data_IF_130171214352
#
_entry.id   IF_130171214352
#
_cell.length_a   1.000
_cell.length_b   1.000
_cell.length_c   1.000
_cell.angle_alpha   90.00
_cell.angle_beta   90.00
_cell.angle_gamma   90.00
#
_symmetry.space_group_name_H-M   'P 1'
#
loop_
_entity.id
_entity.type
_entity.pdbx_description
1 polymer ?
#
# COMPACT_ATOMS: atom_id res chain seq x y z
N UNK A 1 -79.89 11.29 -25.41
CA UNK A 1 -78.79 11.41 -24.57
C UNK A 1 -77.74 9.99 -24.59
N UNK A 2 -76.56 10.16 -24.60
CA UNK A 2 -75.58 9.55 -23.96
C UNK A 2 -75.76 9.36 -21.97
N UNK A 3 -75.81 8.18 -21.81
CA UNK A 3 -75.87 8.50 -19.92
C UNK A 3 -74.42 8.86 -19.86
N UNK A 4 -74.65 9.70 -18.62
CA UNK A 4 -73.35 10.63 -18.06
C UNK A 4 -72.36 9.03 -17.16
N UNK A 5 -73.69 8.11 -16.59
CA UNK A 5 -72.37 7.17 -15.86
C UNK A 5 -71.79 6.60 -16.79
N UNK A 6 -71.74 6.37 -18.33
CA UNK A 6 -71.47 5.20 -19.01
C UNK A 6 -69.96 6.30 -19.28
N UNK A 7 -69.68 7.43 -19.49
CA UNK A 7 -68.79 8.50 -19.36
C UNK A 7 -67.94 8.39 -17.96
N UNK A 8 -68.58 8.03 -17.36
CA UNK A 8 -67.81 8.69 -15.32
C UNK A 8 -67.26 6.83 -15.57
N UNK A 9 -67.55 5.49 -15.73
CA UNK A 9 -67.00 4.26 -15.76
C UNK A 9 -65.81 4.18 -16.73
N UNK A 10 -65.80 4.88 -18.38
CA UNK A 10 -64.78 4.91 -18.99
C UNK A 10 -63.95 5.80 -18.70
N UNK A 11 -63.70 6.95 -18.09
CA UNK A 11 -63.07 7.82 -17.48
C UNK A 11 -62.25 7.14 -16.16
N UNK A 12 -62.85 6.32 -15.40
CA UNK A 12 -62.12 5.55 -14.74
C UNK A 12 -61.71 4.49 -14.83
N UNK A 13 -61.72 4.05 -15.93
CA UNK A 13 -61.03 2.79 -16.43
C UNK A 13 -59.75 3.34 -16.94
N UNK A 14 -59.63 4.26 -18.23
CA UNK A 14 -58.69 5.12 -18.22
C UNK A 14 -57.81 6.00 -17.64
N UNK A 15 -58.32 6.35 -16.29
CA UNK A 15 -57.31 6.61 -15.29
C UNK A 15 -56.33 5.74 -14.75
N UNK A 16 -57.35 4.74 -13.92
CA UNK A 16 -56.68 3.56 -13.58
C UNK A 16 -55.63 2.52 -14.18
N UNK A 17 -56.01 2.65 -15.20
CA UNK A 17 -55.04 2.17 -16.53
C UNK A 17 -53.49 3.17 -16.48
N UNK A 18 -53.47 4.12 -16.85
CA UNK A 18 -53.04 5.15 -16.61
C UNK A 18 -51.97 5.12 -15.61
N UNK A 19 -52.70 4.68 -14.24
CA UNK A 19 -51.97 4.55 -13.09
C UNK A 19 -50.98 3.60 -13.28
N UNK A 20 -51.72 2.62 -13.73
CA UNK A 20 -50.69 0.89 -13.88
C UNK A 20 -49.96 0.85 -14.53
N UNK A 21 -49.62 1.75 -16.03
CA UNK A 21 -48.72 1.96 -16.29
C UNK A 21 -47.63 3.14 -15.96
N UNK A 22 -48.13 4.12 -15.39
CA UNK A 22 -46.69 4.66 -15.10
C UNK A 22 -46.42 4.23 -14.02
N UNK A 23 -46.97 3.40 -13.03
CA UNK A 23 -46.08 2.66 -12.15
C UNK A 23 -45.17 1.54 -12.52
N UNK A 24 -45.75 0.94 -13.96
CA UNK A 24 -44.52 -0.25 -14.11
C UNK A 24 -43.64 0.63 -14.74
N UNK A 25 -43.92 1.62 -15.54
CA UNK A 25 -42.55 1.97 -16.10
C UNK A 25 -41.72 2.67 -15.14
N UNK A 26 -41.95 3.45 -14.00
CA UNK A 26 -41.51 3.75 -12.85
C UNK A 26 -40.87 2.94 -12.56
N UNK A 27 -41.23 1.59 -11.93
CA UNK A 27 -40.33 0.29 -11.60
C UNK A 27 -39.33 -0.16 -12.61
N UNK A 28 -39.46 -0.19 -13.39
CA UNK A 28 -38.50 -0.69 -14.83
C UNK A 28 -37.41 0.21 -14.30
N UNK A 29 -37.93 1.36 -14.71
CA UNK A 29 -36.87 2.63 -14.81
C UNK A 29 -35.99 3.08 -13.40
N UNK A 30 -36.56 2.55 -12.22
CA UNK A 30 -36.23 2.84 -11.38
C UNK A 30 -34.80 1.41 -11.31
N UNK A 31 -35.10 0.44 -11.09
CA UNK A 31 -34.26 -0.84 -11.49
C UNK A 31 -33.74 -0.72 -12.13
N UNK A 32 -33.47 -0.33 -13.83
CA UNK A 32 -31.98 0.08 -14.71
C UNK A 32 -31.52 1.14 -13.88
N UNK A 33 -32.20 2.15 -13.60
CA UNK A 33 -31.52 3.07 -13.05
C UNK A 33 -30.63 3.12 -11.62
N UNK A 34 -30.98 2.09 -10.99
CA UNK A 34 -30.04 1.79 -9.69
C UNK A 34 -29.52 1.23 -10.35
N UNK A 35 -28.61 0.04 -11.28
CA UNK A 35 -28.04 -0.08 -11.71
C UNK A 35 -26.78 0.29 -12.08
N UNK A 36 -27.07 1.75 -12.98
CA UNK A 36 -26.01 2.55 -13.42
C UNK A 36 -25.27 3.22 -12.44
N UNK A 37 -26.80 3.50 -11.17
CA UNK A 37 -26.20 4.77 -10.48
C UNK A 37 -25.01 3.68 -9.50
N UNK A 38 -24.96 2.81 -9.34
CA UNK A 38 -24.56 1.47 -8.74
C UNK A 38 -22.97 1.57 -9.65
N UNK A 39 -23.10 1.47 -10.96
CA UNK A 39 -21.95 0.75 -11.40
C UNK A 39 -21.15 2.08 -11.81
N UNK A 40 -21.92 3.73 -11.88
CA UNK A 40 -21.02 4.42 -11.46
C UNK A 40 -20.41 4.77 -10.25
N UNK A 41 -20.69 4.58 -9.28
CA UNK A 41 -20.50 4.65 -7.71
C UNK A 41 -19.15 3.79 -7.80
N UNK A 42 -19.51 2.65 -8.53
CA UNK A 42 -18.38 1.52 -8.54
C UNK A 42 -16.82 2.18 -8.93
N UNK A 43 -17.27 2.91 -10.38
CA UNK A 43 -16.26 3.38 -11.01
C UNK A 43 -15.69 4.60 -10.03
N UNK A 44 -16.53 4.89 -9.99
CA UNK A 44 -16.43 6.60 -8.96
C UNK A 44 -15.23 6.03 -7.86
N UNK A 45 -15.41 4.90 -6.94
CA UNK A 45 -14.53 4.51 -5.53
C UNK A 45 -13.22 4.18 -6.24
N UNK A 46 -13.53 3.39 -7.12
CA UNK A 46 -12.18 2.50 -7.70
C UNK A 46 -11.59 4.03 -8.42
N UNK A 47 -11.61 4.98 -8.80
CA UNK A 47 -11.19 5.89 -9.36
C UNK A 47 -10.44 6.53 -8.19
N UNK A 48 -10.84 6.86 -7.42
CA UNK A 48 -10.55 7.32 -5.91
C UNK A 48 -9.16 6.84 -5.51
N UNK A 49 -8.91 5.31 -5.70
CA UNK A 49 -8.30 4.73 -5.36
C UNK A 49 -7.28 4.08 -6.26
N UNK A 50 -7.41 4.57 -7.62
CA UNK A 50 -6.87 4.08 -8.41
C UNK A 50 -4.98 4.21 -8.57
N UNK A 51 -5.09 5.93 -8.71
CA UNK A 51 -3.88 6.28 -8.39
C UNK A 51 -2.82 5.86 -7.63
N UNK A 52 -3.52 6.08 -6.44
CA UNK A 52 -2.30 5.86 -4.98
C UNK A 52 -2.11 3.94 -5.05
N UNK A 53 -3.16 3.31 -5.67
CA UNK A 53 -2.27 1.86 -5.72
C UNK A 53 -1.56 1.68 -6.90
N UNK A 54 -1.82 2.29 -7.95
CA UNK A 54 -0.57 2.48 -8.95
C UNK A 54 0.51 2.99 -8.89
N UNK A 55 0.86 4.13 -7.69
CA UNK A 55 2.13 4.75 -7.14
C UNK A 55 2.70 3.53 -6.33
N UNK A 56 1.62 2.58 -5.77
CA UNK A 56 2.57 2.12 -4.71
C UNK A 56 2.66 0.73 -5.13
N UNK A 57 1.89 -0.23 -6.39
CA UNK A 57 2.54 -0.58 -7.08
C UNK A 57 4.01 -0.85 -7.70
N UNK A 58 3.95 0.22 -8.95
CA UNK A 58 4.84 0.93 -9.27
C UNK A 58 6.05 1.23 -8.22
N UNK A 59 6.27 1.63 -7.34
CA UNK A 59 7.23 1.79 -6.31
C UNK A 59 7.79 0.76 -5.51
N UNK A 60 7.02 -0.41 -5.65
CA UNK A 60 7.29 -1.37 -4.93
C UNK A 60 7.96 -2.51 -5.98
N UNK A 61 7.25 -2.41 -7.42
CA UNK A 61 8.01 -3.40 -8.44
C UNK A 61 9.70 -2.52 -9.10
N UNK A 62 9.54 -1.47 -9.00
CA UNK A 62 11.03 -1.20 -9.21
C UNK A 62 12.32 -0.90 -8.03
N UNK A 63 11.56 -1.03 -7.06
CA UNK A 63 12.42 -1.52 -5.92
C UNK A 63 12.84 -2.93 -5.65
N UNK A 64 11.97 -4.06 -6.53
CA UNK A 64 12.43 -5.38 -6.59
C UNK A 64 13.29 -5.74 -7.94
N UNK A 65 12.66 -4.08 -8.76
CA UNK A 65 13.93 -4.65 -10.11
C UNK A 65 15.69 -4.15 -9.30
N UNK A 66 15.08 -3.39 -8.35
CA UNK A 66 17.00 -2.83 -7.61
C UNK A 66 17.34 -3.81 -6.88
N UNK A 67 16.15 -4.71 -6.02
CA UNK A 67 16.73 -5.80 -5.36
C UNK A 67 17.54 -6.69 -6.31
N UNK A 68 16.74 -7.10 -7.20
CA UNK A 68 16.71 -8.29 -8.02
C UNK A 68 18.26 -7.88 -9.14
N UNK A 69 17.86 -7.11 -9.91
CA UNK A 69 18.86 -6.59 -10.82
C UNK A 69 19.98 -6.50 -10.87
N UNK A 70 20.15 -5.15 -10.27
CA UNK A 70 21.29 -4.58 -9.55
C UNK A 70 22.60 -4.93 -8.58
N UNK A 71 22.08 -6.01 -7.78
CA UNK A 71 22.13 -6.49 -6.62
C UNK A 71 22.81 -5.61 -5.92
N UNK A 72 21.61 -4.42 -5.47
CA UNK A 72 21.80 -3.20 -4.72
C UNK A 72 22.00 -3.49 -3.10
N UNK A 73 21.28 -4.56 -2.86
CA UNK A 73 21.57 -5.26 -1.35
C UNK A 73 23.52 -5.26 -1.30
N UNK A 74 24.44 -6.41 -2.25
CA UNK A 74 25.57 -6.69 -2.16
C UNK A 74 26.41 -5.16 -2.35
N UNK A 75 26.07 -4.13 -3.28
CA UNK A 75 26.75 -2.92 -3.45
C UNK A 75 26.69 -2.25 -1.95
N UNK A 76 25.86 -2.25 -0.94
CA UNK A 76 25.39 -2.13 0.17
C UNK A 76 26.08 -2.57 1.26
N UNK A 77 25.98 -4.29 0.91
CA UNK A 77 27.14 -4.85 2.36
C UNK A 77 28.81 -4.87 1.56
N UNK A 78 29.11 -4.28 0.64
CA UNK A 78 30.03 -4.08 0.60
C UNK A 78 30.82 -3.03 0.73
N UNK A 79 30.33 -1.69 0.81
CA UNK A 79 30.31 -0.49 1.36
C UNK A 79 30.25 -0.39 2.89
N UNK A 80 29.70 -1.24 3.65
CA UNK A 80 29.12 -1.56 5.01
C UNK A 80 30.56 -2.19 5.72
N UNK A 81 31.83 -2.20 5.54
CA UNK A 81 32.71 -2.61 6.29
C UNK A 81 33.38 -1.16 7.09
N UNK A 82 32.39 -0.74 8.07
CA UNK A 82 32.78 0.47 8.95
C UNK A 82 32.75 -0.25 10.61
N UNK A 83 33.34 0.29 11.28
CA UNK A 83 33.85 -0.14 12.39
C UNK A 83 32.97 0.34 13.11
N UNK A 84 33.13 -0.55 14.95
CA UNK A 84 31.98 -0.51 16.00
C UNK A 84 31.53 0.96 16.36
N UNK A 85 31.50 1.89 15.59
CA UNK A 85 31.30 3.07 16.36
C UNK A 85 30.91 4.00 14.95
N UNK A 86 30.67 3.48 13.66
CA UNK A 86 30.11 4.59 12.78
C UNK A 86 28.82 4.53 12.24
N UNK A 87 28.43 5.56 10.99
CA UNK A 87 26.74 5.87 10.84
C UNK A 87 25.58 4.52 10.89
N UNK A 88 24.50 4.27 11.63
CA UNK A 88 23.59 3.18 10.74
C UNK A 88 22.60 3.55 9.96
N UNK A 89 23.31 4.78 8.85
CA UNK A 89 22.95 5.30 8.02
C UNK A 89 22.16 4.52 6.51
N UNK A 90 23.13 3.97 5.74
CA UNK A 90 22.69 3.52 4.03
C UNK A 90 22.08 2.05 4.26
N UNK A 91 22.87 0.53 5.04
CA UNK A 91 22.14 -0.15 5.11
C UNK A 91 20.76 0.00 5.98
N UNK A 92 20.88 0.47 6.62
CA UNK A 92 19.43 1.17 7.99
C UNK A 92 18.05 2.03 6.70
N UNK A 93 18.71 2.75 6.14
CA UNK A 93 17.97 3.23 4.81
C UNK A 93 17.23 2.23 4.17
N UNK A 94 18.12 1.17 3.65
CA UNK A 94 17.82 0.40 2.54
C UNK A 94 17.15 -0.13 3.23
N UNK A 95 16.64 -1.14 4.32
CA UNK A 95 15.86 -2.20 4.83
C UNK A 95 14.67 -0.78 5.13
N UNK A 96 14.87 -0.07 5.88
CA UNK A 96 13.18 0.92 6.13
C UNK A 96 12.32 1.35 5.12
N UNK A 97 13.24 1.58 3.94
CA UNK A 97 12.80 2.01 2.83
C UNK A 97 12.27 0.59 2.04
N UNK A 98 12.94 -0.06 2.01
CA UNK A 98 12.18 -1.54 1.25
C UNK A 98 10.62 -1.67 2.33
N UNK A 99 10.69 -1.85 3.44
CA UNK A 99 10.01 -2.01 4.44
C UNK A 99 8.79 -0.94 4.28
N UNK A 100 9.39 -0.10 3.94
CA UNK A 100 7.72 1.21 3.88
C UNK A 100 7.61 1.20 2.71
N UNK A 101 7.77 0.62 1.41
CA UNK A 101 7.20 -0.01 0.30
C UNK A 101 6.74 -0.76 0.04
N UNK A 102 6.26 -2.26 0.87
CA UNK A 102 5.74 -2.88 1.14
C UNK A 102 4.57 -2.64 2.02
N UNK A 103 4.69 -1.40 3.29
CA UNK A 103 3.89 -1.44 3.37
C UNK A 103 2.82 0.01 3.19
N UNK A 104 3.20 0.78 2.35
CA UNK A 104 2.19 1.11 1.12
C UNK A 104 1.18 0.90 0.63
N UNK A 105 2.03 -0.26 -0.21
CA UNK A 105 1.24 -1.58 -0.81
C UNK A 105 -0.05 -2.04 -0.41
N UNK A 106 0.82 -2.28 0.80
CA UNK A 106 -0.66 -3.07 1.65
C UNK A 106 -1.37 -2.17 2.00
N UNK A 107 -1.30 -0.72 2.50
CA UNK A 107 -1.98 0.19 3.35
C UNK A 107 -2.81 0.73 2.53
N UNK A 108 -2.61 0.45 0.78
CA UNK A 108 -3.33 0.67 -0.04
C UNK A 108 -4.98 -0.03 -0.42
N UNK A 109 -3.61 -1.54 -0.59
CA UNK A 109 -4.70 -2.50 -0.74
C UNK A 109 -5.16 -2.65 0.48
N UNK A 110 -5.34 -2.71 1.76
CA UNK A 110 -6.24 -2.50 2.79
C UNK A 110 -7.30 -1.28 2.60
N UNK A 111 -6.34 -0.53 2.27
CA UNK A 111 -8.21 0.48 2.32
C UNK A 111 -8.90 -0.28 0.88
N UNK A 112 -8.21 0.00 -0.23
CA UNK A 112 -9.20 -0.91 -1.39
C UNK A 112 -9.92 -1.86 -0.65
N UNK A 113 -9.63 -2.91 -0.04
CA UNK A 113 -10.22 -3.94 0.10
C UNK A 113 -11.15 -3.55 1.59
N UNK A 114 -11.13 -2.37 2.14
CA UNK A 114 -12.04 -1.92 3.48
C UNK A 114 -13.49 -1.15 2.82
N UNK A 115 -13.36 -0.53 1.75
CA UNK A 115 -14.41 0.29 0.50
C UNK A 115 -14.71 -1.04 -0.16
N UNK A 116 -14.15 -2.13 -0.72
CA UNK A 116 -14.32 -2.90 -1.46
C UNK A 116 -15.40 -4.45 -1.34
N UNK A 117 -15.39 -4.68 0.10
CA UNK A 117 -15.83 -5.67 1.02
C UNK A 117 -17.54 -4.83 0.80
N UNK A 118 -17.83 -4.16 0.55
CA UNK A 118 -19.36 -3.75 0.65
C UNK A 118 -19.91 -3.59 -1.24
N UNK A 119 -18.92 -4.04 -1.95
CA UNK A 119 -18.39 -4.37 -3.33
C UNK A 119 -18.66 -4.87 -4.23
N UNK A 120 -17.71 -6.38 -3.28
CA UNK A 120 -18.06 -7.63 -3.70
C UNK A 120 -19.01 -8.19 -4.83
N UNK A 121 -20.06 -8.13 -4.27
CA UNK A 121 -21.38 -8.87 -5.10
C UNK A 121 -21.20 -8.47 -6.25
N UNK A 122 -20.91 -7.37 -7.36
CA UNK A 122 -20.79 -6.61 -8.90
C UNK A 122 -19.78 -6.36 -9.68
N UNK A 123 -18.65 -7.33 -9.45
CA UNK A 123 -17.90 -7.05 -9.96
C UNK A 123 -17.58 -7.81 -11.80
N UNK A 124 -18.31 -7.96 -12.49
CA UNK A 124 -18.38 -8.76 -13.73
C UNK A 124 -17.57 -9.29 -14.17
N UNK A 125 -17.17 -10.58 -14.52
CA UNK A 125 -15.86 -11.28 -15.31
C UNK A 125 -15.43 -10.59 -16.09
N UNK A 126 -14.43 -10.09 -16.44
CA UNK A 126 -13.64 -9.47 -17.64
C UNK A 126 -13.24 -8.12 -17.45
N UNK A 127 -14.41 -7.25 -16.07
CA UNK A 127 -14.11 -5.72 -15.92
C UNK A 127 -12.39 -5.88 -15.27
N UNK A 128 -11.94 -4.43 -15.60
CA UNK A 128 -10.50 -4.17 -14.72
C UNK A 128 -10.70 -4.21 -13.32
N UNK A 129 -11.84 -3.62 -12.87
CA UNK A 129 -12.38 -4.17 -11.34
C UNK A 129 -12.22 -5.50 -11.07
N UNK A 130 -12.49 -6.51 -11.72
CA UNK A 130 -12.15 -8.03 -11.40
C UNK A 130 -10.70 -8.36 -11.72
N UNK A 131 -9.84 -8.06 -12.82
CA UNK A 131 -8.51 -8.15 -13.05
C UNK A 131 -7.66 -7.62 -11.92
N UNK A 132 -7.80 -6.22 -10.88
CA UNK A 132 -7.48 -5.72 -10.27
C UNK A 132 -7.59 -6.74 -8.77
N UNK A 133 -8.40 -7.17 -8.67
CA UNK A 133 -8.73 -8.00 -7.58
C UNK A 133 -8.07 -9.38 -7.71
N UNK A 134 -8.02 -9.70 -9.12
CA UNK A 134 -7.46 -11.25 -9.39
C UNK A 134 -6.04 -10.84 -9.12
N UNK A 135 -5.62 -10.07 -9.53
CA UNK A 135 -4.22 -9.72 -9.33
C UNK A 135 -3.43 -9.80 -8.24
N UNK A 136 -4.13 -8.58 -7.28
CA UNK A 136 -3.77 -8.60 -5.96
C UNK A 136 -3.86 -9.68 -4.88
N UNK A 137 -5.03 -11.09 -5.47
CA UNK A 137 -4.85 -12.08 -4.46
C UNK A 137 -3.74 -12.84 -5.18
N UNK A 138 -2.96 -13.16 -6.39
CA UNK A 138 -2.00 -13.30 -6.97
C UNK A 138 -0.97 -13.23 -6.30
N UNK A 139 -0.44 -11.89 -6.13
CA UNK A 139 0.40 -11.53 -5.36
C UNK A 139 0.12 -11.63 -4.19
N UNK A 140 -1.26 -11.76 -3.34
CA UNK A 140 -0.46 -12.13 -2.26
C UNK A 140 -0.39 -13.46 -1.76
N UNK A 141 -0.76 -14.41 -2.55
CA UNK A 141 -0.50 -16.16 -2.57
C UNK A 141 0.93 -15.98 -3.62
N UNK A 142 1.49 -15.41 -3.97
CA UNK A 142 2.83 -15.48 -4.41
C UNK A 142 3.84 -15.07 -3.11
N UNK A 143 3.69 -13.83 -2.44
CA UNK A 143 4.45 -13.56 -1.14
C UNK A 143 3.92 -14.83 0.01
N UNK A 144 2.76 -15.34 0.06
CA UNK A 144 2.66 -16.42 0.81
C UNK A 144 3.52 -17.57 0.51
N UNK A 145 3.09 -18.12 -0.56
CA UNK A 145 4.39 -19.32 -0.98
C UNK A 145 5.67 -19.12 -1.09
N UNK A 146 6.22 -20.59 -1.12
CA UNK A 146 7.51 -20.48 -0.99
C UNK A 146 8.24 -21.62 -0.09
N UNK A 147 8.96 -22.08 -0.79
CA UNK A 147 10.33 -22.68 0.36
C UNK A 147 11.36 -22.28 0.84
N UNK A 148 11.26 -21.36 0.44
CA UNK A 148 12.33 -19.94 1.33
C UNK A 148 11.71 -19.31 2.53
N UNK A 149 12.36 -18.78 2.92
CA UNK A 149 11.59 -18.03 3.85
C UNK A 149 11.75 -16.55 3.71
N UNK A 150 12.79 -16.27 2.94
CA UNK A 150 13.16 -14.80 2.05
C UNK A 150 11.81 -13.89 1.60
N UNK A 151 11.48 -13.02 2.12
CA UNK A 151 10.48 -12.26 1.99
C UNK A 151 9.37 -13.27 1.48
N UNK A 152 9.25 -14.55 2.34
CA UNK A 152 7.85 -14.81 3.02
C UNK A 152 6.84 -14.10 4.25
N UNK A 153 5.93 -13.71 3.37
CA UNK A 153 5.11 -13.28 4.16
C UNK A 153 3.63 -13.72 4.46
N UNK A 154 2.80 -14.45 5.42
CA UNK A 154 2.24 -14.90 6.12
C UNK A 154 0.85 -13.96 5.57
N UNK A 155 -0.22 -14.15 5.15
CA UNK A 155 -1.49 -13.86 5.02
C UNK A 155 -1.87 -12.88 6.28
N UNK A 156 -1.99 -13.04 7.70
CA UNK A 156 -2.21 -12.21 8.82
C UNK A 156 -0.91 -10.92 8.63
N UNK A 157 0.23 -11.53 8.66
CA UNK A 157 1.18 -10.72 8.54
C UNK A 157 1.13 -9.50 7.70
N UNK A 158 0.23 -10.06 6.14
CA UNK A 158 0.22 -8.90 5.09
C UNK A 158 -1.18 -7.81 5.53
N UNK A 159 -2.04 -8.35 6.37
CA UNK A 159 -2.68 -7.58 6.71
C UNK A 159 -2.59 -6.91 8.04
N UNK A 160 -1.76 -7.49 8.70
CA UNK A 160 -1.10 -6.60 10.23
C UNK A 160 -0.48 -5.18 9.55
N UNK A 161 0.47 -5.65 8.51
CA UNK A 161 1.40 -4.12 7.70
C UNK A 161 0.12 -3.61 6.76
N UNK A 162 -0.37 -4.06 6.44
CA UNK A 162 -1.67 -2.53 5.94
C UNK A 162 -2.19 -1.86 6.58
N UNK A 163 -2.93 -2.62 7.82
CA UNK A 163 -3.63 -2.15 8.78
C UNK A 163 -2.55 -1.13 9.77
N UNK A 164 -1.79 -0.81 10.12
CA UNK A 164 -0.59 -0.51 10.91
C UNK A 164 0.00 0.78 10.55
N UNK A 165 0.11 0.40 8.50
CA UNK A 165 0.30 1.43 7.81
C UNK A 165 -0.68 2.81 7.44
N UNK A 166 -1.83 2.18 7.93
CA UNK A 166 -3.02 3.17 7.12
C UNK A 166 -3.59 3.35 8.37
N UNK A 167 -3.61 5.23 8.21
CA UNK A 167 -4.52 6.25 8.86
C UNK A 167 -5.28 7.05 8.54
N UNK A 168 -5.99 7.60 9.06
CA UNK A 168 -7.52 8.42 8.79
C UNK A 168 -7.40 9.60 9.11
N UNK A 169 -7.28 11.01 8.18
CA UNK A 169 -7.18 12.36 8.63
C UNK A 169 -8.12 12.92 9.64
N UNK A 170 -8.97 12.29 10.35
CA UNK A 170 -10.38 12.64 10.80
C UNK A 170 -9.91 12.06 12.49
N UNK A 171 -9.97 12.76 13.23
CA UNK A 171 -9.91 11.89 14.61
C UNK A 171 -10.96 11.50 15.14
N UNK A 172 -12.33 11.08 14.06
CA UNK A 172 -13.06 10.46 14.17
C UNK A 172 -13.56 8.67 13.64
N UNK A 173 -11.99 8.98 12.90
CA UNK A 173 -12.26 7.77 11.99
C UNK A 173 -12.53 7.84 10.26
N UNK A 174 -13.48 8.58 10.67
CA UNK A 174 -14.55 9.35 9.37
C UNK A 174 -13.48 10.07 8.14
N UNK A 175 -12.37 9.92 8.18
CA UNK A 175 -11.85 11.00 7.57
C UNK A 175 -11.30 10.42 6.15
N UNK A 176 -10.53 10.86 5.35
CA UNK A 176 -9.38 9.84 3.88
C UNK A 176 -9.02 8.94 4.73
N UNK A 177 -9.10 8.07 4.38
CA UNK A 177 -7.69 7.07 4.85
C UNK A 177 -6.67 7.20 4.04
N UNK A 178 -5.41 7.05 3.56
CA UNK A 178 -4.25 7.49 3.78
C UNK A 178 -3.01 6.34 3.72
N UNK A 179 -2.51 5.91 3.62
CA UNK A 179 -0.76 5.41 3.61
C UNK A 179 -0.05 6.72 5.04
N UNK A 180 0.94 5.91 5.92
CA UNK A 180 1.65 7.09 7.00
C UNK A 180 2.63 7.11 5.56
N UNK A 181 3.51 9.04 5.94
CA UNK A 181 4.41 9.12 4.77
C UNK A 181 5.55 8.57 5.37
N UNK A 182 7.15 7.96 4.71
CA UNK A 182 8.17 7.54 5.10
C UNK A 182 8.68 8.42 6.67
N UNK A 183 8.76 9.66 6.73
CA UNK A 183 8.57 9.92 8.08
C UNK A 183 8.42 9.69 9.29
N UNK A 184 6.87 9.16 9.42
CA UNK A 184 6.11 8.75 10.42
C UNK A 184 6.50 7.56 10.59
N UNK A 185 6.92 6.83 9.11
CA UNK A 185 7.15 5.34 9.21
C UNK A 185 8.49 5.09 10.29
N UNK A 186 9.66 6.24 9.62
CA UNK A 186 10.75 5.87 10.32
C UNK A 186 10.59 6.67 11.53
N UNK A 187 9.66 7.23 12.24
CA UNK A 187 9.46 7.67 13.97
C UNK A 187 9.15 6.21 14.89
N UNK A 188 7.75 5.32 13.69
CA UNK A 188 6.91 4.71 14.53
C UNK A 188 8.12 3.51 14.32
N UNK A 189 8.93 3.08 13.16
CA UNK A 189 10.15 2.01 13.20
C UNK A 189 11.36 2.56 14.63
N UNK A 190 11.38 3.66 15.10
CA UNK A 190 12.30 3.92 15.98
C UNK A 190 11.67 3.95 17.02
N UNK A 191 10.43 3.87 17.50
CA UNK A 191 10.16 4.46 18.72
C UNK A 191 9.26 2.55 18.94
N UNK A 192 8.59 2.41 18.18
CA UNK A 192 7.98 1.11 18.21
C UNK A 192 8.26 -0.04 17.83
N UNK A 193 9.06 -0.88 18.46
CA UNK A 193 9.88 -2.33 18.73
C UNK A 193 8.79 -3.29 17.91
N UNK A 194 7.25 -3.51 18.56
CA UNK A 194 6.48 -4.07 18.02
C UNK A 194 6.14 -4.07 16.84
N UNK A 195 5.78 -2.34 16.29
CA UNK A 195 6.07 -1.98 14.70
C UNK A 195 6.69 -2.99 14.05
N UNK A 196 8.24 -3.03 14.38
CA UNK A 196 9.45 -3.74 13.42
C UNK A 196 9.05 -4.54 13.27
N UNK A 197 8.13 -5.62 14.44
CA UNK A 197 8.50 -7.15 14.23
C UNK A 197 7.88 -7.40 12.95
N UNK A 198 6.65 -6.81 12.20
CA UNK A 198 6.00 -7.27 11.33
C UNK A 198 6.51 -7.27 10.05
N UNK A 199 8.06 -6.30 9.96
CA UNK A 199 8.46 -6.06 9.28
C UNK A 199 9.89 -7.54 8.94
N UNK A 200 9.98 -7.74 9.83
CA UNK A 200 11.21 -9.16 9.80
C UNK A 200 10.80 -9.93 8.82
N UNK A 201 9.93 -10.58 8.09
CA UNK A 201 10.46 -11.25 7.07
C UNK A 201 10.74 -10.54 5.78
N UNK A 202 10.62 -8.74 5.61
CA UNK A 202 11.39 -8.44 4.93
C UNK A 202 12.82 -8.19 5.15
N UNK A 203 12.99 -7.90 6.43
CA UNK A 203 14.40 -7.63 7.02
C UNK A 203 15.23 -8.68 6.86
N UNK A 204 15.07 -9.82 7.25
CA UNK A 204 15.37 -10.93 6.90
C UNK A 204 15.61 -11.49 5.28
N UNK A 205 14.68 -10.85 4.58
CA UNK A 205 14.72 -11.36 2.97
C UNK A 205 15.89 -10.52 2.47
N UNK A 206 15.98 -9.05 2.92
CA UNK A 206 16.61 -8.28 2.41
C UNK A 206 18.37 -8.85 3.03
N UNK A 207 18.74 -9.02 4.23
CA UNK A 207 19.70 -9.69 4.69
C UNK A 207 20.18 -10.78 3.91
N UNK A 208 19.34 -11.68 3.61
CA UNK A 208 19.47 -12.78 3.14
C UNK A 208 19.90 -12.51 1.69
N UNK A 209 19.30 -12.32 1.28
CA UNK A 209 20.05 -11.26 -0.48
C UNK A 209 21.28 -10.81 -0.17
N UNK A 210 22.05 -10.35 0.94
CA UNK A 210 22.80 -9.50 0.85
C UNK A 210 24.11 -10.39 0.98
N UNK A 211 23.67 -11.49 1.79
CA UNK A 211 24.75 -12.81 2.12
C UNK A 211 25.62 -13.66 1.22
N UNK A 212 24.41 -13.40 -0.42
CA UNK A 212 24.24 -14.81 -1.20
C UNK A 212 25.25 -14.52 -2.11
N UNK A 213 25.38 -15.14 -3.25
CA UNK A 213 26.28 -14.70 -4.34
C UNK A 213 25.45 -13.84 -5.28
N UNK A 214 25.49 -12.43 -6.08
CA UNK A 214 25.00 -12.21 -6.76
C UNK A 214 24.19 -12.65 -7.92
N UNK A 215 24.47 -14.16 -8.12
CA UNK A 215 23.52 -14.62 -9.41
C UNK A 215 22.81 -15.51 -9.10
N UNK A 216 22.22 -15.52 -8.09
CA UNK A 216 20.99 -16.25 -7.40
C UNK A 216 19.66 -15.76 -7.11
N UNK A 217 19.31 -15.52 -8.73
CA UNK A 217 18.06 -14.99 -8.76
C UNK A 217 16.79 -15.15 -7.92
N UNK A 218 16.10 -15.02 -7.06
CA UNK A 218 15.19 -15.30 -6.50
C UNK A 218 13.52 -15.34 -7.44
N UNK A 219 13.62 -16.76 -7.88
CA UNK A 219 11.98 -16.88 -8.79
C UNK A 219 11.32 -15.97 -8.42
N UNK A 220 10.79 -16.43 -7.30
CA UNK A 220 9.77 -15.45 -6.43
C UNK A 220 9.16 -14.47 -6.67
N UNK A 221 10.40 -13.58 -6.25
CA UNK A 221 10.79 -11.70 -6.26
C UNK A 221 10.36 -11.62 -7.81
N UNK A 222 11.10 -12.46 -8.60
CA UNK A 222 10.81 -12.35 -10.07
C UNK A 222 9.64 -11.95 -10.48
N UNK A 223 8.68 -13.52 -10.24
CA UNK A 223 7.16 -13.60 -10.14
C UNK A 223 6.20 -12.36 -9.97
N UNK A 224 6.88 -11.89 -8.88
CA UNK A 224 5.75 -10.72 -7.65
C UNK A 224 6.47 -9.48 -8.26
N UNK A 225 7.41 -9.23 -8.76
CA UNK A 225 8.08 -8.40 -9.63
C UNK A 225 6.67 -8.07 -11.09
N UNK A 226 6.77 -9.11 -11.82
CA UNK A 226 6.08 -9.54 -13.04
C UNK A 226 4.69 -9.28 -12.60
N UNK A 227 4.14 -9.75 -11.56
CA UNK A 227 2.70 -9.74 -11.36
C UNK A 227 2.12 -8.59 -10.82
N UNK A 228 3.23 -7.41 -10.62
CA UNK A 228 3.20 -6.11 -10.13
C UNK A 228 2.93 -5.10 -11.42
N UNK A 229 3.88 -5.37 -12.39
CA UNK A 229 3.70 -5.05 -13.61
C UNK A 229 2.41 -5.39 -14.34
N UNK A 230 1.66 -6.34 -14.39
CA UNK A 230 0.12 -6.54 -14.79
C UNK A 230 -0.60 -5.52 -14.00
N UNK A 231 -0.60 -5.77 -13.11
CA UNK A 231 -1.39 -4.49 -12.32
C UNK A 231 -1.18 -3.47 -12.51
N UNK A 232 -0.01 -2.98 -12.74
CA UNK A 232 0.21 -1.83 -13.00
C UNK A 232 -0.61 -1.16 -14.75
N UNK A 233 0.06 -2.58 -15.37
CA UNK A 233 -0.65 -2.11 -16.76
C UNK A 233 -2.55 -2.53 -16.75
N UNK A 234 -3.03 -2.49 -16.30
CA UNK A 234 -4.31 -3.00 -15.55
C UNK A 234 -5.01 -1.47 -15.08
N UNK A 235 -3.82 -0.80 -14.08
CA UNK A 235 -4.33 0.31 -13.64
C UNK A 235 -3.69 1.58 -14.61
N UNK A 236 -2.64 1.98 -15.46
CA UNK A 236 -2.36 2.72 -16.29
C UNK A 236 -2.15 1.86 -17.84
N UNK A 237 -3.45 1.64 -18.12
CA UNK A 237 -2.85 1.10 -19.19
C UNK A 237 -2.04 1.58 -20.54
N UNK A 238 -2.56 3.31 -20.73
CA UNK A 238 -1.90 4.52 -21.46
C UNK A 238 -0.34 4.65 -21.02
N UNK A 239 -0.18 3.49 -19.25
CA UNK A 239 1.68 4.06 -19.04
C UNK A 239 1.77 5.19 -19.19
N UNK A 240 1.10 6.66 -18.47
CA UNK A 240 1.75 8.13 -18.85
C UNK A 240 2.45 8.00 -17.38
N UNK A 241 2.05 7.09 -16.16
CA UNK A 241 3.18 7.66 -14.68
C UNK A 241 3.92 6.08 -14.49
N UNK A 242 4.07 5.39 -15.65
CA UNK A 242 4.78 3.79 -15.07
C UNK A 242 6.59 3.91 -15.07
N UNK A 243 7.19 4.15 -14.47
CA UNK A 243 8.68 4.04 -14.89
C UNK A 243 8.94 2.52 -14.96
N UNK A 244 8.58 1.50 -14.28
CA UNK A 244 8.41 0.12 -14.79
C UNK A 244 8.02 -0.45 -15.85
N UNK A 245 8.19 -0.23 -16.77
CA UNK A 245 7.80 -0.67 -18.30
C UNK A 245 8.56 -2.21 -18.44
N UNK A 246 7.50 -3.19 -18.50
CA UNK A 246 7.21 -4.43 -19.50
C UNK A 246 8.77 -5.16 -18.76
N UNK A 247 9.52 -5.14 -17.78
CA UNK A 247 10.40 -5.89 -17.24
C UNK A 247 9.66 -7.44 -17.15
N UNK A 248 9.99 -8.17 -17.58
CA UNK A 248 10.07 -9.89 -17.84
C UNK A 248 11.52 -10.08 -18.05
N UNK A 249 12.41 -9.34 -17.46
CA UNK A 249 13.73 -9.65 -17.39
C UNK A 249 13.63 -11.30 -16.53
N UNK A 250 14.44 -12.05 -17.00
CA UNK A 250 14.46 -13.73 -16.77
C UNK A 250 13.22 -14.56 -16.48
N UNK A 251 12.97 -15.22 -17.33
CA UNK A 251 11.80 -16.67 -17.73
C UNK A 251 11.71 -17.24 -16.06
N UNK A 252 11.38 -16.75 -14.98
CA UNK A 252 11.37 -17.74 -13.96
C UNK A 252 10.13 -19.14 -14.06
N UNK A 253 10.49 -20.50 -13.95
CA UNK A 253 9.64 -21.17 -13.85
C UNK A 253 8.39 -21.07 -13.44
N UNK A 254 6.63 -21.36 -14.10
CA UNK A 254 5.70 -21.27 -13.80
C UNK A 254 5.19 -19.61 -13.85
N UNK A 255 6.11 -18.80 -14.15
CA UNK A 255 5.64 -17.09 -14.14
C UNK A 255 3.83 -17.23 -15.07
N UNK A 256 3.20 -16.74 -14.10
CA UNK A 256 1.91 -16.82 -14.74
C UNK A 256 1.70 -15.25 -15.32
N UNK A 257 2.09 -14.38 -15.47
CA UNK A 257 1.88 -13.18 -15.74
C UNK A 257 1.60 -13.13 -17.06
N UNK A 258 0.53 -12.13 -17.47
CA UNK A 258 0.12 -12.01 -18.82
C UNK A 258 1.30 -12.31 -20.08
N UNK A 259 2.25 -11.52 -19.76
CA UNK A 259 3.67 -11.17 -21.36
C UNK A 259 4.04 -12.97 -20.67
N UNK A 260 4.32 -13.40 -19.99
CA UNK A 260 4.92 -14.82 -19.69
C UNK A 260 3.97 -15.96 -20.17
N UNK A 261 2.74 -15.79 -20.28
CA UNK A 261 1.38 -16.41 -20.55
C UNK A 261 1.75 -16.63 -22.20
N UNK A 262 1.64 -15.60 -22.76
CA UNK A 262 1.35 -15.43 -23.93
C UNK A 262 2.57 -15.88 -25.05
N UNK A 263 3.55 -16.26 -24.33
CA UNK A 263 4.90 -16.17 -24.94
C UNK A 263 4.82 -17.98 -25.14
N UNK A 264 4.59 -18.51 -23.65
CA UNK A 264 4.46 -20.27 -23.49
C UNK A 264 3.04 -20.62 -24.43
N UNK A 265 2.36 -20.01 -24.56
CA UNK A 265 0.86 -20.31 -25.92
C UNK A 265 1.43 -20.23 -27.31
N UNK A 266 2.15 -19.06 -27.26
CA UNK A 266 2.84 -19.05 -28.86
C UNK A 266 3.91 -20.33 -29.20
N UNK A 267 4.88 -20.72 -28.03
CA UNK A 267 5.49 -21.82 -28.26
C UNK A 267 5.36 -22.85 -28.45
N UNK A 268 3.50 -22.97 -27.65
CA UNK A 268 3.15 -25.01 -27.85
C UNK A 268 2.30 -24.47 -29.26
N UNK A 269 1.91 -23.53 -29.61
CA UNK A 269 1.64 -23.33 -31.28
C UNK A 269 2.32 -23.55 -32.15
N UNK A 270 4.09 -23.21 -32.21
CA UNK A 270 4.74 -23.61 -33.01
C UNK A 270 5.28 -24.71 -32.99
N UNK A 271 5.00 -25.30 -31.83
CA UNK A 271 5.83 -26.61 -31.94
C UNK A 271 5.17 -28.20 -31.85
N UNK A 272 4.21 -27.68 -32.50
CA UNK A 272 3.16 -29.31 -32.87
C UNK A 272 2.46 -30.46 -31.83
N UNK A 273 2.84 -29.38 -30.76
CA UNK A 273 2.04 -30.21 -29.35
C UNK A 273 0.42 -30.06 -28.88
N UNK A 274 -0.25 -30.64 -29.82
CA UNK A 274 -1.93 -30.70 -29.74
C UNK A 274 -2.26 -31.08 -28.36
N UNK A 275 -1.83 -30.84 -27.26
CA UNK A 275 -2.65 -31.31 -26.14
C UNK A 275 -3.24 -30.27 -25.49
N UNK A 276 -4.41 -30.15 -25.24
CA UNK A 276 -5.64 -29.23 -24.44
C UNK A 276 -5.24 -29.01 -22.99
N UNK A 277 -4.08 -27.96 -23.45
CA UNK A 277 -4.38 -27.67 -22.05
C UNK A 277 -5.48 -26.76 -21.39
N UNK A 278 -6.50 -27.00 -21.29
CA UNK A 278 -8.23 -26.42 -20.60
C UNK A 278 -7.38 -25.97 -19.06
N UNK A 279 -7.47 -24.49 -18.78
CA UNK A 279 -7.09 -23.84 -17.99
C UNK A 279 -7.10 -24.33 -16.83
N UNK A 280 -5.72 -24.62 -16.26
CA UNK A 280 -5.81 -25.73 -14.92
C UNK A 280 -5.98 -24.83 -13.32
N UNK A 281 -5.71 -23.69 -13.55
CA UNK A 281 -6.32 -22.20 -12.85
C UNK A 281 -7.20 -21.97 -12.49
N UNK A 282 -8.39 -21.93 -13.39
CA UNK A 282 -9.74 -22.19 -13.10
C UNK A 282 -10.21 -23.13 -11.76
N UNK A 283 -9.10 -24.04 -11.63
CA UNK A 283 -9.58 -25.44 -11.05
C UNK A 283 -8.75 -25.31 -9.45
N UNK A 284 -8.23 -24.12 -9.17
CA UNK A 284 -7.75 -24.24 -8.05
C UNK A 284 -8.30 -22.84 -7.05
N UNK A 285 -9.77 -22.45 -7.45
CA UNK A 285 -10.29 -21.51 -6.58
C UNK A 285 -10.54 -22.46 -4.95
N UNK A 286 -9.28 -22.31 -4.22
CA UNK A 286 -9.71 -22.55 -2.75
C UNK A 286 -10.55 -21.85 -2.04
N UNK A 287 -12.16 -22.52 -1.58
CA UNK A 287 -12.65 -21.28 -0.65
C UNK A 287 -12.02 -20.52 0.48
N UNK A 288 -11.91 -19.06 -0.07
CA UNK A 288 -11.70 -18.14 0.98
C UNK A 288 -12.17 -18.78 2.40
N UNK A 289 -11.85 -18.24 3.61
CA UNK A 289 -12.37 -18.35 4.61
C UNK A 289 -13.45 -17.27 4.97
N UNK A 290 -14.50 -17.74 4.89
CA UNK A 290 -15.75 -16.84 5.34
C UNK A 290 -15.11 -15.64 6.32
N UNK A 291 -15.99 -14.60 6.53
CA UNK A 291 -15.94 -13.81 7.47
C UNK A 291 -15.83 -14.31 8.61
N UNK A 292 -14.93 -13.82 9.94
CA UNK A 292 -14.61 -13.79 11.20
C UNK A 292 -15.82 -13.56 11.72
N UNK A 293 -16.02 -14.78 12.64
CA UNK A 293 -17.31 -14.42 13.28
C UNK A 293 -17.24 -13.28 14.38
N UNK A 294 -18.32 -12.36 14.19
CA UNK A 294 -18.71 -11.36 14.84
C UNK A 294 -19.02 -11.76 16.52
N UNK A 295 -17.90 -11.72 17.60
CA UNK A 295 -18.36 -12.01 19.04
C UNK A 295 -19.77 -10.87 19.33
N UNK A 296 -20.63 -11.54 19.40
CA UNK A 296 -21.48 -10.83 19.80
C UNK A 296 -21.26 -10.59 21.39
N UNK A 297 -21.09 -9.43 21.88
CA UNK A 297 -20.47 -8.81 23.28
C UNK A 297 -22.25 -8.95 23.74
N UNK A 298 -22.15 -9.63 25.14
CA UNK A 298 -23.60 -10.16 25.48
C UNK A 298 -23.85 -8.79 26.68
N UNK A 299 -23.71 -7.96 26.75
CA UNK A 299 -23.97 -6.74 28.04
C UNK A 299 -24.66 -7.52 29.10
N UNK A 300 -24.32 -7.89 30.79
CA UNK A 300 -25.21 -8.38 31.53
C UNK A 300 -25.26 -6.91 32.00
N UNK A 301 -26.65 -6.81 32.70
CA UNK A 301 -27.65 -5.89 33.22
C UNK A 301 -27.15 -6.46 34.84
N UNK A 302 -27.76 -5.05 36.04
CA UNK A 302 -27.03 -4.93 36.78
C UNK A 302 -27.53 -6.03 37.52
N UNK A 303 -26.98 -6.30 38.87
CA UNK A 303 -27.32 -6.90 39.80
C UNK A 303 -26.36 -6.46 41.42
N UNK A 304 -26.84 -6.77 42.71
CA UNK A 304 -26.15 -5.28 43.42
C UNK A 304 -25.59 -6.69 44.69
N UNK A 305 -24.48 -5.89 45.04
CA UNK A 305 -23.99 -6.53 46.11
C UNK A 305 -23.32 -5.53 46.74
N UNK A 306 -23.05 -5.51 48.05
CA UNK A 306 -22.44 -4.16 49.11
C UNK A 306 -21.31 -5.32 49.42
N UNK A 307 -20.58 -3.96 49.54
CA UNK A 307 -19.40 -3.89 50.79
C UNK A 307 -18.23 -3.31 50.91
N UNK A 308 -18.06 -2.15 52.09
CA UNK A 308 -16.84 -1.56 52.65
C UNK A 308 -16.05 -0.87 52.55
N UNK A 309 -15.81 0.57 53.14
CA UNK A 309 -15.09 1.42 53.60
C UNK A 309 -13.47 0.90 52.90
N UNK A 310 -12.78 1.82 52.65
CA UNK A 310 -11.05 1.75 53.11
C UNK A 310 -10.70 2.98 54.38
N UNK A 311 -9.92 2.61 55.08
CA UNK A 311 -9.44 3.42 56.26
C UNK A 311 -8.55 4.79 55.61
N UNK A 312 -8.45 5.67 56.79
CA UNK A 312 -7.74 6.32 56.67
C UNK A 312 -6.14 6.21 57.34
N UNK A 313 -5.07 6.59 56.50
CA UNK A 313 -3.16 6.82 57.02
C UNK A 313 -3.24 8.00 57.22
N UNK A 314 -3.37 8.66 58.42
CA UNK A 314 -2.13 8.95 59.07
C UNK A 314 -1.34 10.13 58.63
N UNK A 315 -0.49 11.34 58.63
CA UNK A 315 -0.10 12.36 59.02
C UNK A 315 1.22 11.57 60.09
N UNK A 316 2.09 12.04 59.45
CA UNK A 316 3.51 12.34 60.47
C UNK A 316 4.10 13.46 60.09
N UNK A 317 5.21 13.96 60.86
CA UNK A 317 5.46 15.38 61.12
C UNK A 317 7.37 15.22 60.57
N UNK A 318 7.93 16.21 59.87
CA UNK A 318 9.24 16.91 60.01
C UNK A 318 10.50 16.46 61.39
N UNK A 319 11.17 16.98 61.12
CA UNK A 319 12.01 17.92 60.49
C UNK A 319 13.70 17.98 60.10
N UNK A 320 14.52 18.80 59.64
CA UNK A 320 15.60 19.33 59.79
C UNK A 320 16.61 19.30 59.48
N UNK A 321 17.91 19.74 58.23
CA UNK A 321 17.85 20.48 58.21
C UNK A 321 19.33 20.41 57.66
N UNK A 322 20.35 21.68 56.61
CA UNK A 322 21.26 21.91 56.52
C UNK A 322 21.76 21.14 55.36
N UNK A 323 22.60 21.25 54.09
CA UNK A 323 23.05 22.95 53.80
C UNK A 323 24.11 23.04 52.73
N UNK A 324 24.09 24.09 51.65
CA UNK A 324 25.30 24.53 50.82
C UNK A 324 25.25 23.65 49.24
N UNK A 325 25.82 24.26 48.48
CA UNK A 325 26.28 23.96 47.38
C UNK A 325 26.24 25.15 45.97
N UNK A 326 26.39 25.87 46.10
CA UNK A 326 26.67 26.89 44.94
C UNK A 326 27.51 26.42 43.39
N UNK A 327 26.46 26.25 42.33
CA UNK A 327 27.68 26.31 41.12
C UNK A 327 26.42 26.56 40.09
N UNK A 328 26.59 28.12 39.20
CA UNK A 328 26.60 28.51 38.39
C UNK A 328 27.68 28.22 37.36
N UNK A 329 26.72 27.15 36.46
CA UNK A 329 27.50 26.75 35.02
C UNK A 329 26.42 27.32 34.14
N UNK A 330 26.84 28.67 33.64
CA UNK A 330 26.05 29.33 32.58
C UNK A 330 26.48 28.11 31.28
N UNK A 331 25.31 27.41 30.30
CA UNK A 331 25.44 26.67 29.37
C UNK A 331 24.93 27.71 27.65
N UNK A 332 25.95 28.11 27.28
CA UNK A 332 25.48 28.45 26.35
C UNK A 332 24.95 27.82 25.56
N UNK A 333 23.46 27.65 24.93
CA UNK A 333 23.34 27.26 23.94
C UNK A 333 23.26 27.80 22.78
N UNK A 334 23.55 27.34 22.16
CA UNK A 334 24.30 27.49 19.95
C UNK A 334 22.34 27.31 19.99
N UNK A 335 21.98 28.71 19.66
CA UNK A 335 20.40 28.53 18.65
C UNK A 335 21.27 28.88 17.22
N UNK A 336 22.03 28.02 16.73
CA UNK A 336 22.34 27.71 15.47
C UNK A 336 21.05 27.45 14.36
N UNK A 337 20.41 26.67 14.75
CA UNK A 337 19.58 25.99 13.73
C UNK A 337 18.15 26.01 13.32
N UNK A 338 17.28 27.23 13.67
CA UNK A 338 16.17 27.46 13.65
C UNK A 338 16.05 29.06 13.11
N UNK A 339 17.24 29.73 12.88
CA UNK A 339 17.06 31.29 12.06
C UNK A 339 16.87 30.74 11.03
N UNK A 340 18.11 29.70 10.33
CA UNK A 340 17.96 29.45 8.73
C UNK A 340 16.77 29.15 8.56
N UNK A 341 15.68 28.18 8.97
CA UNK A 341 14.73 27.96 8.30
C UNK A 341 13.53 28.89 8.56
N UNK A 342 13.48 29.93 9.49
CA UNK A 342 12.61 31.00 9.42
C UNK A 342 13.40 32.08 8.17
N UNK A 343 14.37 31.80 7.93
CA UNK A 343 14.73 33.03 6.49
C UNK A 343 14.23 32.44 4.88
N UNK A 344 14.48 30.67 5.27
CA UNK A 344 14.00 30.19 3.63
C UNK A 344 12.53 30.75 3.59
N UNK A 345 11.73 30.47 4.81
CA UNK A 345 10.18 30.72 5.00
C UNK A 345 9.75 32.14 4.26
N UNK A 346 10.75 33.18 4.84
CA UNK A 346 10.10 34.19 4.22
C UNK A 346 10.93 35.11 3.24
N UNK A 347 12.36 34.40 2.74
CA UNK A 347 12.20 34.54 1.32
C UNK A 347 11.45 33.75 -0.01
N UNK A 348 10.67 32.61 0.54
CA UNK A 348 9.60 31.68 -0.04
C UNK A 348 8.31 33.07 -0.43
N UNK A 349 8.51 33.98 0.60
CA UNK A 349 6.83 34.57 0.46
C UNK A 349 6.95 36.25 -0.72
N UNK A 350 8.68 36.62 -0.30
CA UNK A 350 8.86 37.56 -1.01
C UNK A 350 9.00 37.96 -2.64
N UNK A 351 8.92 36.44 -3.63
CA UNK A 351 8.79 36.26 -4.70
C UNK A 351 10.33 36.84 -5.21
N UNK A 352 10.86 36.81 -4.59
CA UNK A 352 12.36 37.90 -5.92
C UNK A 352 13.12 36.53 -6.14
N UNK A 353 13.31 35.81 -7.60
CA UNK A 353 13.85 35.34 -8.15
C UNK A 353 15.34 35.46 -7.86
N UNK A 354 16.13 34.68 -7.57
CA UNK A 354 17.29 34.93 -7.98
C UNK A 354 18.29 33.58 -8.40
N UNK A 355 18.57 33.74 -9.75
CA UNK A 355 19.37 33.50 -10.79
C UNK A 355 21.00 32.81 -10.33
N UNK A 356 21.42 31.52 -9.73
CA UNK A 356 22.91 31.25 -9.12
C UNK A 356 23.76 31.27 -10.39
N UNK A 357 24.30 32.27 -10.39
CA UNK A 357 25.37 32.53 -11.46
C UNK A 357 26.34 31.46 -11.22
N UNK A 358 26.68 30.47 -11.77
CA UNK A 358 27.41 29.71 -12.16
C UNK A 358 29.04 30.48 -12.17
N UNK A 359 29.62 29.89 -11.24
CA UNK A 359 31.54 30.43 -11.48
C UNK A 359 31.93 29.14 -12.03
N UNK A 360 32.86 28.90 -12.96
CA UNK A 360 33.23 28.14 -13.50
C UNK A 360 34.32 27.75 -12.97
N UNK A 361 34.72 26.63 -13.14
CA UNK A 361 35.91 25.55 -12.68
C UNK A 361 36.96 25.88 -13.11
N UNK A 362 38.53 25.94 -13.01
CA UNK A 362 39.74 26.36 -13.63
C UNK A 362 40.31 24.55 -14.13
N UNK A 363 40.68 24.92 -15.70
CA UNK A 363 41.24 23.55 -16.46
C UNK A 363 42.53 23.45 -15.36
N UNK A 364 42.74 22.17 -15.73
CA UNK A 364 43.83 21.49 -15.50
C UNK A 364 45.54 21.60 -16.15
N UNK A 365 46.31 21.70 -15.89
CA UNK A 365 47.68 22.04 -16.64
C UNK A 365 48.24 21.02 -17.29
N UNK A 366 47.96 21.34 -18.72
CA UNK A 366 48.78 20.47 -19.71
C UNK A 366 50.59 20.07 -19.95
N UNK A 367 50.59 19.12 -19.52
CA UNK A 367 52.05 18.45 -19.35
C UNK A 367 52.95 18.68 -20.84
N UNK A 368 53.44 19.28 -21.18
CA UNK A 368 54.47 19.22 -22.51
C UNK A 368 55.62 18.05 -21.96
N UNK A 369 55.62 17.20 -22.87
CA UNK A 369 56.72 16.20 -23.04
C UNK A 369 57.50 16.99 -23.82
N UNK A 370 58.96 17.09 -23.43
CA UNK A 370 60.30 17.26 -24.02
C UNK A 370 60.74 15.84 -24.72
N UNK A 371 61.05 16.51 -26.22
CA UNK A 371 61.86 15.38 -27.07
C UNK A 371 62.92 16.19 -27.51
N UNK A 372 64.22 15.22 -27.50
CA UNK A 372 65.67 15.41 -27.60
C UNK A 372 66.50 16.17 -26.81
#
# INVERSE_FOLDING_TARGET
MIDVNIVSIAVAVLALLGTVAQAALTGWFSLHSEEKKRQASLRATFSKYHDPLHLAADDLSVKLINIISYGFVHELAEHTYIGPNDDPGVQGYSVKHTSFVFAQFFAWVNILRRDTEFLRPHTASGSAGADVIELLARIRSVLRSGFHPRFQIATGIQSAMGEIATTSDSLDGKGQMRCIGFAAFCEKWATEPAFRTWFDPIVQGVRDLASQPKDVADNRLLILQHLLSDLIDVLDPEHIHSYAKGHCEGRPPRCMCTKCATIIFRAGEQGGFGQELKEPWKQAQVPFPGPFMQVHSTRPSAEQSKLTRPPQLVQSHHPRSASLGEHKKQTVLKTGSFVQSQQLAEQWKSGTSVVPVLRGKPAPPTSTGKAV
#
